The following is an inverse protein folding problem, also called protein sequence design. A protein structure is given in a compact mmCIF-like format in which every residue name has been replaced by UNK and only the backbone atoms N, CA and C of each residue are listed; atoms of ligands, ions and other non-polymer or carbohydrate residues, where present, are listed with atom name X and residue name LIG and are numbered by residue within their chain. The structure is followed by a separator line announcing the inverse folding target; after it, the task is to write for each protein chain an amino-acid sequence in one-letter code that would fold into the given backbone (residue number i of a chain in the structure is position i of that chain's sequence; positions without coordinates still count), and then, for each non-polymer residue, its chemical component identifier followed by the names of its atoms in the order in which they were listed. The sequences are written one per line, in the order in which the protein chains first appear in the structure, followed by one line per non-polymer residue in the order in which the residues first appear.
data_IF_964005953373
#
_entry.id   IF_964005953373
#
_cell.length_a   1.000
_cell.length_b   1.000
_cell.length_c   1.000
_cell.angle_alpha   90.00
_cell.angle_beta   90.00
_cell.angle_gamma   90.00
#
_symmetry.space_group_name_H-M   'P 1'
#
loop_
_entity.id
_entity.type
_entity.pdbx_description
1 polymer ?
#
# COMPACT_ATOMS: atom_id res chain seq x y z
N UNK A 1 5.62 3.45 -12.41
CA UNK A 1 6.30 2.18 -12.57
C UNK A 1 7.20 2.02 -11.71
N UNK A 2 7.67 0.59 -11.59
CA UNK A 2 8.46 0.17 -10.74
C UNK A 2 10.01 -0.07 -11.25
N UNK A 3 10.77 0.57 -10.37
CA UNK A 3 12.13 0.10 -10.65
C UNK A 3 13.34 -0.90 -9.65
N UNK A 4 13.52 -1.94 -10.56
CA UNK A 4 14.50 -2.63 -9.88
C UNK A 4 15.59 -2.26 -9.24
N UNK A 5 15.73 -3.15 -7.82
CA UNK A 5 17.32 -2.48 -7.13
C UNK A 5 17.46 -0.82 -6.85
N UNK A 6 15.55 -0.36 -7.43
CA UNK A 6 16.19 1.06 -6.53
C UNK A 6 14.86 1.42 -5.40
N UNK A 7 15.22 2.55 -5.14
CA UNK A 7 14.16 3.16 -4.47
C UNK A 7 12.74 3.45 -5.41
N UNK A 8 11.92 2.52 -4.62
CA UNK A 8 10.36 3.10 -5.14
C UNK A 8 9.55 3.74 -4.70
N UNK A 9 8.77 5.00 -4.24
CA UNK A 9 7.58 5.65 -3.94
C UNK A 9 6.47 4.76 -3.75
N UNK A 10 5.61 3.84 -2.29
CA UNK A 10 4.47 3.52 -2.72
C UNK A 10 3.62 4.61 -2.03
N UNK A 11 2.30 4.54 -2.32
CA UNK A 11 1.64 5.65 -2.33
C UNK A 11 0.25 5.18 -2.04
N UNK A 12 -0.39 4.78 -1.19
CA UNK A 12 -1.70 4.01 -0.61
C UNK A 12 -2.80 4.57 -0.09
N UNK A 13 -3.84 4.87 -0.61
CA UNK A 13 -4.75 6.01 -0.34
C UNK A 13 -6.05 5.35 -0.09
N UNK A 14 -6.23 4.87 1.15
CA UNK A 14 -7.74 4.18 1.40
C UNK A 14 -8.94 5.39 2.21
N UNK A 15 -9.53 5.70 1.48
CA UNK A 15 -10.71 6.07 1.65
C UNK A 15 -12.16 5.46 1.42
N UNK A 16 -13.10 5.21 2.70
CA UNK A 16 -13.46 4.14 3.01
C UNK A 16 -13.35 3.06 2.37
N UNK A 17 -14.36 2.39 2.09
CA UNK A 17 -13.99 1.20 0.80
C UNK A 17 -13.32 1.32 -0.63
N UNK A 18 -12.75 2.33 -1.07
CA UNK A 18 -12.13 2.58 -2.40
C UNK A 18 -10.58 2.52 -1.88
N UNK A 19 -9.43 1.59 -2.31
CA UNK A 19 -8.19 1.91 -1.87
C UNK A 19 -7.36 2.12 -3.23
N UNK A 20 -6.70 3.17 -3.58
CA UNK A 20 -5.73 3.68 -4.48
C UNK A 20 -4.15 3.13 -3.98
N UNK A 21 -3.73 2.22 -5.11
CA UNK A 21 -2.09 1.80 -4.98
C UNK A 21 -1.56 2.90 -6.53
N UNK A 22 -0.47 3.50 -5.52
CA UNK A 22 0.13 4.02 -6.93
C UNK A 22 2.12 3.71 -7.03
N UNK A 23 2.56 3.43 -7.56
CA UNK A 23 4.09 3.54 -7.42
C UNK A 23 4.70 4.65 -8.40
N UNK A 24 5.78 5.18 -7.56
CA UNK A 24 6.06 6.21 -8.19
C UNK A 24 5.29 7.08 -8.91
N UNK A 25 4.29 7.33 -8.72
CA UNK A 25 3.48 8.95 -9.08
C UNK A 25 2.50 8.17 -9.77
N UNK A 26 2.37 7.22 -10.61
CA UNK A 26 1.94 6.58 -11.21
C UNK A 26 0.45 5.26 -10.15
N UNK A 27 -0.82 5.68 -10.87
CA UNK A 27 -1.51 4.63 -10.27
C UNK A 27 -1.48 3.32 -11.21
N UNK A 28 -1.17 2.55 -10.26
CA UNK A 28 -1.31 1.02 -10.47
C UNK A 28 -2.38 0.06 -10.30
N UNK A 29 -2.78 0.09 -9.53
CA UNK A 29 -4.23 -0.67 -9.13
C UNK A 29 -5.33 0.45 -8.25
N UNK A 30 -6.73 0.45 -8.68
CA UNK A 30 -7.88 0.98 -7.93
C UNK A 30 -8.56 -0.84 -7.42
N UNK A 31 -9.03 -0.33 -5.95
CA UNK A 31 -9.82 -1.70 -5.57
C UNK A 31 -11.04 -1.10 -4.73
N UNK A 32 -12.57 -1.55 -4.72
CA UNK A 32 -13.28 -0.90 -4.01
C UNK A 32 -13.77 -2.47 -3.30
N UNK A 33 -13.83 -2.47 -2.05
CA UNK A 33 -14.09 -3.46 -1.50
C UNK A 33 -15.55 -3.57 -0.73
N UNK A 34 -16.12 -4.59 -1.37
CA UNK A 34 -17.59 -4.42 -1.21
C UNK A 34 -18.32 -5.57 -0.61
N UNK A 35 -16.89 -6.34 0.22
CA UNK A 35 -17.14 -7.66 0.73
C UNK A 35 -18.33 -7.68 2.11
N UNK A 36 -18.98 -8.12 2.40
CA UNK A 36 -20.42 -7.37 3.79
C UNK A 36 -19.76 -8.60 4.75
N UNK A 37 -18.93 -9.44 4.75
CA UNK A 37 -18.47 -9.79 5.79
C UNK A 37 -17.40 -9.91 6.51
N UNK A 38 -16.24 -10.01 5.24
CA UNK A 38 -14.80 -9.54 5.50
C UNK A 38 -14.75 -8.47 5.22
N UNK A 39 -14.40 -7.37 4.76
CA UNK A 39 -14.49 -5.78 5.13
C UNK A 39 -14.05 -4.91 6.46
N UNK A 40 -13.13 -4.43 6.55
CA UNK A 40 -12.71 -3.65 7.08
C UNK A 40 -12.17 -2.17 7.57
N UNK A 41 -12.93 -1.35 8.20
CA UNK A 41 -12.64 0.05 8.02
C UNK A 41 -11.36 0.53 8.85
N UNK A 42 -10.97 -0.16 10.07
CA UNK A 42 -9.62 0.01 10.25
C UNK A 42 -8.96 -1.43 10.76
N UNK A 43 -7.51 -1.10 11.28
CA UNK A 43 -7.02 -2.28 11.74
C UNK A 43 -5.22 -2.17 11.51
N UNK A 44 -4.65 -2.41 11.98
CA UNK A 44 -3.36 -2.35 11.94
C UNK A 44 -2.31 -2.06 10.21
N UNK A 45 -1.45 -0.92 10.32
CA UNK A 45 -0.60 -1.40 9.05
C UNK A 45 0.51 -2.21 9.31
N UNK A 46 0.94 -2.95 8.68
CA UNK A 46 1.96 -3.87 8.44
C UNK A 46 3.15 -3.82 7.31
N UNK A 47 4.66 -4.11 7.38
CA UNK A 47 5.25 -4.21 6.31
C UNK A 47 5.57 -6.12 6.41
N UNK A 48 5.39 -6.70 5.34
CA UNK A 48 5.85 -7.23 4.83
C UNK A 48 6.80 -7.54 4.17
N UNK A 49 8.03 -8.70 4.81
CA UNK A 49 8.97 -9.35 3.94
C UNK A 49 8.87 -10.71 3.71
N UNK A 50 8.72 -11.39 2.64
CA UNK A 50 8.56 -12.44 1.50
C UNK A 50 9.75 -13.49 2.56
N UNK A 51 11.09 -13.31 3.02
CA UNK A 51 11.47 -14.28 3.26
C UNK A 51 12.66 -14.55 2.20
N UNK A 52 13.01 -15.77 2.97
CA UNK A 52 13.84 -16.49 2.04
C UNK A 52 15.64 -16.14 1.37
N UNK A 53 15.77 -15.18 1.81
CA UNK A 53 16.90 -14.44 1.22
C UNK A 53 16.42 -13.35 0.31
N UNK A 54 14.85 -12.92 -0.09
CA UNK A 54 14.60 -11.46 -0.13
C UNK A 54 14.91 -10.46 0.42
N UNK A 55 15.67 -10.05 0.33
CA UNK A 55 16.08 -8.09 1.15
C UNK A 55 15.08 -7.22 0.63
N UNK A 56 14.30 -6.89 1.00
CA UNK A 56 13.63 -5.67 1.37
C UNK A 56 13.91 -4.42 2.12
N UNK A 57 13.82 -3.24 1.71
CA UNK A 57 14.21 -2.08 2.84
C UNK A 57 13.28 -0.74 2.52
N UNK A 58 12.51 -0.82 3.92
CA UNK A 58 12.11 0.55 3.71
C UNK A 58 12.93 1.78 4.21
N UNK A 59 11.98 2.91 3.84
CA UNK A 59 12.33 4.34 4.82
C UNK A 59 11.24 5.24 4.42
N UNK A 60 11.35 6.19 4.99
CA UNK A 60 10.20 7.54 4.51
C UNK A 60 8.69 7.18 4.77
N UNK A 61 8.39 5.88 5.83
CA UNK A 61 7.33 5.72 6.46
C UNK A 61 6.58 6.44 6.64
N UNK A 62 4.95 7.86 6.18
CA UNK A 62 4.35 8.42 7.19
C UNK A 62 3.19 7.93 7.10
N UNK A 63 2.14 8.30 7.45
CA UNK A 63 0.58 8.33 7.97
C UNK A 63 0.34 9.55 7.45
N UNK A 64 -1.33 9.80 6.69
CA UNK A 64 -1.61 11.21 6.83
C UNK A 64 -3.25 10.95 7.02
N UNK A 65 -3.61 11.12 8.09
CA UNK A 65 -5.00 11.03 8.20
C UNK A 65 -6.04 11.90 7.27
N UNK A 66 -7.00 11.37 6.21
CA UNK A 66 -8.02 11.17 5.56
C UNK A 66 -9.17 12.48 6.13
N UNK A 67 -9.82 13.64 5.50
CA UNK A 67 -10.73 14.31 6.04
C UNK A 67 -11.79 13.72 5.44
#
# INVERSE_FOLDING_TARGET
MFKNHEWNTMEIIAKGPKFVHKVNGVMFATVVDQDKKMSRKKGFIALQDHGKGCIVAFRNIRLKKLK
#
